data_IF_020594836940
#
_entry.id   IF_020594836940
#
_cell.length_a   1.000
_cell.length_b   1.000
_cell.length_c   1.000
_cell.angle_alpha   90.00
_cell.angle_beta   90.00
_cell.angle_gamma   90.00
#
_symmetry.space_group_name_H-M   'P 1'
#
loop_
_entity.id
_entity.type
_entity.pdbx_description
1 polymer ?
#
# COMPACT_ATOMS: atom_id res chain seq x y z
N UNK A 1 0.21 19.51 -12.79
CA UNK A 1 0.26 19.73 -11.15
C UNK A 1 1.06 18.49 -10.32
N UNK A 2 1.32 19.08 -9.41
CA UNK A 2 1.94 18.07 -8.64
C UNK A 2 1.06 17.51 -7.91
N UNK A 3 0.53 15.99 -8.41
CA UNK A 3 0.48 14.83 -7.95
C UNK A 3 1.06 14.34 -6.65
N UNK A 4 0.63 14.29 -5.84
CA UNK A 4 0.72 13.98 -4.62
C UNK A 4 0.64 12.71 -4.02
N UNK A 5 0.05 11.48 -5.44
CA UNK A 5 -0.15 10.37 -5.18
C UNK A 5 0.40 9.15 -6.05
N UNK A 6 1.89 10.15 -6.73
CA UNK A 6 2.08 9.48 -7.94
C UNK A 6 2.41 7.80 -7.40
N UNK A 7 2.94 7.54 -6.56
CA UNK A 7 2.90 6.03 -5.76
C UNK A 7 2.24 5.68 -4.60
N UNK A 8 1.42 4.62 -4.42
CA UNK A 8 0.96 4.18 -3.18
C UNK A 8 1.19 2.83 -2.75
N UNK A 9 1.66 2.72 -1.43
CA UNK A 9 2.01 1.46 -0.75
C UNK A 9 0.51 1.34 -0.02
N UNK A 10 -0.07 -0.02 -0.32
CA UNK A 10 -0.86 -0.42 0.43
C UNK A 10 0.03 -1.53 1.63
N UNK A 11 0.18 -0.93 2.93
CA UNK A 11 0.84 -1.35 3.85
C UNK A 11 1.60 -0.94 4.67
N UNK A 12 1.73 -1.49 6.63
CA UNK A 12 2.00 -0.25 7.12
C UNK A 12 3.95 0.09 6.95
N UNK A 13 3.86 1.53 6.42
CA UNK A 13 5.31 1.90 6.63
C UNK A 13 5.82 1.41 5.18
N UNK A 14 6.78 2.73 4.70
CA UNK A 14 7.07 2.91 3.24
C UNK A 14 8.80 1.95 3.33
N UNK A 15 8.30 1.59 2.35
CA UNK A 15 9.63 0.56 1.59
C UNK A 15 10.76 1.41 1.17
N UNK A 16 12.10 1.18 1.11
CA UNK A 16 12.70 1.89 0.78
C UNK A 16 13.42 2.39 -0.75
N UNK A 17 12.83 0.63 -1.49
CA UNK A 17 12.22 0.30 -2.77
C UNK A 17 11.93 1.82 -3.38
N UNK A 18 10.92 2.11 -2.81
CA UNK A 18 9.68 2.95 -2.89
C UNK A 18 10.12 4.23 -2.85
N UNK A 19 11.09 4.92 -2.36
CA UNK A 19 11.88 6.13 -2.63
C UNK A 19 12.39 6.72 -3.71
N UNK A 20 11.69 7.91 -3.96
CA UNK A 20 12.40 8.53 -4.90
C UNK A 20 12.55 10.12 -4.51
N UNK A 21 13.61 10.62 -4.86
CA UNK A 21 13.42 12.36 -4.43
C UNK A 21 12.86 13.18 -4.79
N UNK A 22 11.50 14.04 -4.01
CA UNK A 22 10.98 14.40 -4.72
C UNK A 22 9.71 13.99 -4.95
N UNK A 23 9.84 12.64 -4.76
CA UNK A 23 8.38 12.27 -5.08
C UNK A 23 7.84 11.35 -3.88
N UNK A 24 6.26 11.90 -3.60
CA UNK A 24 5.58 11.66 -2.13
C UNK A 24 5.14 10.40 -2.97
N UNK A 25 5.15 9.34 -1.56
CA UNK A 25 4.42 7.86 -1.94
C UNK A 25 3.57 8.03 -0.70
N UNK A 26 2.71 7.71 -0.91
CA UNK A 26 1.87 7.71 0.50
C UNK A 26 1.71 5.96 1.02
N UNK A 27 1.96 5.93 2.37
CA UNK A 27 1.93 4.93 2.85
C UNK A 27 0.45 4.56 3.69
N UNK A 28 -0.34 3.33 3.03
CA UNK A 28 -1.88 2.81 3.62
C UNK A 28 -2.25 1.62 3.75
N UNK A 29 -2.51 1.59 5.46
CA UNK A 29 -2.59 0.54 6.51
C UNK A 29 -3.98 -0.18 6.21
N UNK A 30 -4.55 1.15 5.92
CA UNK A 30 -6.43 0.47 5.89
C UNK A 30 -6.87 1.73 4.86
N UNK A 31 -7.90 1.54 3.86
CA UNK A 31 -8.23 2.77 3.08
C UNK A 31 -9.14 3.29 3.58
N UNK A 32 -10.46 2.93 4.04
CA UNK A 32 -12.19 2.97 4.75
C UNK A 32 -11.32 4.35 5.67
N UNK A 33 -10.35 3.50 6.65
CA UNK A 33 -9.71 4.72 7.72
C UNK A 33 -8.29 5.90 7.56
N UNK A 34 -8.39 5.85 6.36
CA UNK A 34 -7.10 6.25 5.56
C UNK A 34 -6.68 7.95 5.87
N UNK A 35 -6.09 8.59 6.90
CA UNK A 35 -6.05 10.03 6.93
C UNK A 35 -5.72 10.14 8.61
N UNK A 36 -5.75 11.49 8.45
CA UNK A 36 -5.85 11.81 10.12
C UNK A 36 -6.34 12.61 10.45
N UNK A 37 -7.05 12.72 11.23
CA UNK A 37 -8.23 12.70 12.62
C UNK A 37 -9.44 12.17 11.98
N UNK A 38 -9.50 11.31 11.21
CA UNK A 38 -10.34 10.66 10.05
C UNK A 38 -11.59 10.85 10.75
N UNK A 39 -11.85 10.82 12.38
CA UNK A 39 -13.07 10.92 13.19
C UNK A 39 -13.95 12.20 13.10
N UNK A 40 -12.75 13.24 13.31
CA UNK A 40 -13.51 14.59 12.59
C UNK A 40 -14.25 14.86 11.84
N UNK A 41 -15.60 14.86 11.48
CA UNK A 41 -15.89 15.14 10.73
C UNK A 41 -16.29 16.48 10.08
N UNK A 42 -16.12 17.38 10.89
CA UNK A 42 -15.99 19.00 10.73
C UNK A 42 -14.68 19.52 10.22
N UNK A 43 -14.38 20.10 9.20
CA UNK A 43 -13.79 20.57 8.05
C UNK A 43 -12.74 21.50 8.63
N UNK A 44 -13.47 22.49 9.87
CA UNK A 44 -13.00 23.46 10.49
C UNK A 44 -12.55 22.97 11.69
N UNK A 45 -12.81 22.28 12.16
CA UNK A 45 -12.37 21.56 13.37
C UNK A 45 -11.04 21.01 13.19
N UNK A 46 -10.76 20.28 11.58
CA UNK A 46 -10.14 19.28 11.55
C UNK A 46 -8.62 20.24 10.85
N UNK A 47 -8.95 21.23 10.60
CA UNK A 47 -7.90 22.29 9.74
C UNK A 47 -7.57 22.63 11.23
N UNK A 48 -8.32 23.34 12.22
CA UNK A 48 -7.35 24.00 13.88
C UNK A 48 -6.79 22.64 14.32
N UNK A 49 -6.94 21.45 13.98
CA UNK A 49 -6.43 20.37 14.79
C UNK A 49 -4.98 20.55 14.09
N UNK A 50 -5.15 20.88 12.41
CA UNK A 50 -3.79 20.56 12.38
C UNK A 50 -3.07 21.74 12.26
N UNK A 51 -3.60 22.44 12.43
CA UNK A 51 -2.52 24.20 12.45
C UNK A 51 -2.14 24.11 14.23
N UNK A 52 -2.72 23.52 15.23
CA UNK A 52 -2.18 23.66 16.29
C UNK A 52 -1.19 22.57 16.41
N UNK A 53 -1.44 20.86 15.67
CA UNK A 53 -0.49 19.58 15.50
C UNK A 53 0.92 20.82 14.95
N UNK A 54 0.71 21.41 13.48
CA UNK A 54 1.38 21.75 12.85
C UNK A 54 2.38 22.81 13.55
N UNK A 55 1.70 23.96 14.91
CA UNK A 55 2.17 24.79 15.74
C UNK A 55 2.70 23.88 17.03
N UNK A 56 2.54 22.81 17.49
CA UNK A 56 3.32 22.01 18.28
C UNK A 56 4.30 21.56 17.81
N UNK A 57 4.38 20.92 16.71
CA UNK A 57 5.87 20.51 16.43
C UNK A 57 6.54 20.79 15.18
N UNK A 58 6.29 22.17 14.80
CA UNK A 58 6.68 22.94 13.64
C UNK A 58 7.29 24.20 13.99
N UNK A 59 6.89 24.72 15.90
CA UNK A 59 7.36 26.03 16.14
C UNK A 59 8.25 26.85 15.74
N UNK A 60 8.36 27.93 15.35
CA UNK A 60 9.09 29.38 15.34
C UNK A 60 10.65 29.35 14.81
N UNK A 61 11.21 28.08 14.13
CA UNK A 61 12.33 27.70 13.45
C UNK A 61 12.14 27.43 12.42
N UNK A 62 13.18 28.71 11.10
CA UNK A 62 13.30 28.88 9.96
C UNK A 62 13.86 27.83 9.16
N UNK A 63 14.02 26.57 10.46
CA UNK A 63 15.14 25.90 9.69
C UNK A 63 14.49 24.61 8.44
N UNK A 64 15.20 24.24 8.14
CA UNK A 64 14.99 23.10 6.85
C UNK A 64 14.17 22.13 6.95
N UNK A 65 14.68 21.74 8.51
CA UNK A 65 13.89 20.38 9.08
C UNK A 65 12.91 20.24 9.22
N UNK A 66 12.43 21.51 9.80
CA UNK A 66 11.10 22.22 10.41
C UNK A 66 9.97 22.31 9.16
N UNK A 67 10.57 23.63 8.28
CA UNK A 67 9.60 23.26 6.70
C UNK A 67 9.36 21.78 6.16
N UNK A 68 10.41 21.14 6.34
CA UNK A 68 10.47 19.75 5.22
C UNK A 68 9.80 18.73 6.19
N UNK A 69 9.78 18.63 7.33
CA UNK A 69 8.10 18.01 8.42
C UNK A 69 6.99 19.13 7.74
N UNK A 70 6.89 20.18 7.88
CA UNK A 70 5.13 20.84 7.65
C UNK A 70 4.99 20.39 6.19
N UNK A 71 5.49 20.40 5.42
CA UNK A 71 5.49 20.01 4.09
C UNK A 71 4.76 18.58 3.86
N UNK A 72 5.64 17.72 4.37
CA UNK A 72 5.66 16.36 4.31
C UNK A 72 4.14 16.02 4.96
N UNK A 73 3.61 16.55 6.34
CA UNK A 73 2.82 16.52 6.56
C UNK A 73 1.02 16.65 5.92
N UNK A 74 1.87 18.03 5.17
CA UNK A 74 0.51 18.68 4.17
C UNK A 74 0.10 17.85 3.40
N UNK A 75 1.31 17.19 2.65
CA UNK A 75 0.82 16.37 1.45
C UNK A 75 0.38 15.28 1.77
N UNK A 76 0.40 14.44 3.18
CA UNK A 76 0.23 13.51 3.63
C UNK A 76 -1.18 13.59 3.88
N UNK A 77 -1.70 14.79 4.27
CA UNK A 77 -3.09 15.05 4.56
C UNK A 77 -3.48 15.04 3.48
N UNK A 78 -3.05 16.63 2.32
CA UNK A 78 -3.60 16.34 1.09
C UNK A 78 -3.53 14.57 0.39
N UNK A 79 -3.23 13.80 0.34
CA UNK A 79 -2.92 12.84 0.01
C UNK A 79 -4.26 11.58 0.22
N UNK A 80 -4.09 11.92 1.73
CA UNK A 80 -5.26 10.82 2.29
C UNK A 80 -6.77 11.48 1.81
N UNK A 81 -6.99 13.10 1.66
CA UNK A 81 -8.12 13.73 1.17
C UNK A 81 -8.53 12.77 -0.13
N UNK A 82 -7.52 13.05 -0.79
CA UNK A 82 -7.75 12.24 -2.33
C UNK A 82 -8.30 10.89 -2.09
N UNK A 83 -7.27 10.20 -1.42
CA UNK A 83 -7.54 8.66 -1.26
C UNK A 83 -8.63 8.16 -1.09
N UNK A 84 -9.87 9.57 0.10
CA UNK A 84 -10.38 8.49 0.71
C UNK A 84 -12.12 8.44 -0.44
N UNK A 85 -11.68 9.47 -1.35
CA UNK A 85 -12.61 9.20 -2.42
C UNK A 85 -13.00 7.46 -3.09
N UNK A 86 -11.84 7.15 -3.46
CA UNK A 86 -11.44 5.58 -3.75
C UNK A 86 -12.69 4.83 -3.90
N UNK A 87 -12.87 4.59 -2.37
CA UNK A 87 -13.95 3.19 -2.31
C UNK A 87 -14.99 4.06 -2.58
N UNK A 88 -15.70 5.01 -2.11
CA UNK A 88 -16.91 5.71 -2.29
C UNK A 88 -17.67 5.67 -4.36
N UNK A 89 -16.06 5.88 -5.01
CA UNK A 89 -16.59 5.77 -6.29
C UNK A 89 -16.47 4.02 -7.22
N UNK A 90 -15.73 2.97 -6.38
CA UNK A 90 -15.47 1.74 -6.79
C UNK A 90 -17.05 0.76 -6.83
N UNK A 91 -16.96 0.25 -7.69
CA UNK A 91 -18.30 -0.40 -8.05
C UNK A 91 -17.30 -1.85 -8.52
N UNK A 92 -17.98 -3.30 -7.94
CA UNK A 92 -17.45 -4.37 -8.81
C UNK A 92 -18.44 -5.38 -7.82
N UNK A 93 -18.63 -6.53 -8.83
CA UNK A 93 -18.99 -7.46 -8.11
C UNK A 93 -18.44 -8.58 -7.85
N UNK A 94 -16.74 -8.43 -8.21
CA UNK A 94 -15.79 -9.68 -7.74
C UNK A 94 -15.78 -9.20 -5.98
N UNK A 95 -15.67 -10.90 -5.67
CA UNK A 95 -15.86 -11.08 -4.33
C UNK A 95 -14.15 -11.20 -3.81
N UNK A 96 -13.54 -10.67 -3.08
CA UNK A 96 -11.89 -10.71 -2.55
C UNK A 96 -11.96 -12.01 -1.60
N UNK A 97 -11.52 -12.76 -1.62
CA UNK A 97 -10.83 -13.68 -0.68
C UNK A 97 -10.52 -12.80 0.79
N UNK A 98 -11.12 -13.72 1.98
CA UNK A 98 -10.45 -13.18 3.33
C UNK A 98 -8.81 -13.63 3.43
N UNK A 99 -8.33 -12.34 3.19
CA UNK A 99 -6.49 -12.23 3.61
C UNK A 99 -5.83 -11.18 3.63
N UNK A 100 -5.11 -10.45 4.32
CA UNK A 100 -4.46 -9.35 4.37
C UNK A 100 -3.73 -8.94 2.48
N UNK A 101 -3.53 -9.75 1.85
CA UNK A 101 -2.65 -9.60 0.53
C UNK A 101 -4.08 -9.15 -0.27
N UNK A 102 -4.98 -10.08 -0.23
CA UNK A 102 -6.81 -9.65 -1.01
C UNK A 102 -7.18 -8.19 -0.57
N UNK A 103 -7.02 -8.22 0.63
CA UNK A 103 -7.91 -7.19 0.86
C UNK A 103 -6.54 -5.51 0.09
N UNK A 104 -5.51 -5.67 0.10
CA UNK A 104 -4.56 -4.44 -0.12
C UNK A 104 -4.97 -4.68 -1.84
N UNK A 105 -5.08 -5.58 -2.52
CA UNK A 105 -5.42 -5.57 -3.94
C UNK A 105 -6.92 -4.98 -4.16
N UNK A 106 -7.66 -5.19 -3.25
CA UNK A 106 -8.88 -4.56 -3.45
C UNK A 106 -8.66 -2.84 -3.36
N UNK A 107 -8.27 -2.54 -2.45
CA UNK A 107 -7.71 -1.60 -2.47
C UNK A 107 -6.69 -0.59 -3.28
N UNK A 108 -6.13 -1.61 -4.09
CA UNK A 108 -5.16 -1.12 -5.54
C UNK A 108 -6.33 -1.10 -6.20
N UNK A 109 -7.54 -2.00 -6.50
CA UNK A 109 -8.42 -1.48 -7.44
C UNK A 109 -8.64 -0.40 -6.96
N UNK A 110 -9.39 -0.14 -5.60
CA UNK A 110 -10.63 1.05 -5.82
C UNK A 110 -9.40 2.19 -6.20
N UNK A 111 -7.87 2.38 -5.78
CA UNK A 111 -7.76 3.52 -6.19
C UNK A 111 -7.47 3.67 -7.69
N UNK A 112 -6.99 2.72 -8.60
CA UNK A 112 -7.17 2.71 -9.68
C UNK A 112 -8.08 2.62 -10.55
N UNK A 113 -9.21 2.45 -9.76
CA UNK A 113 -10.92 3.13 -10.82
C UNK A 113 -11.18 4.38 -10.67
N UNK A 114 -10.45 4.56 -9.37
CA UNK A 114 -10.75 6.36 -9.30
C UNK A 114 -9.89 7.20 -10.47
N UNK A 115 -8.21 6.92 -10.63
CA UNK A 115 -8.00 7.47 -11.69
C UNK A 115 -7.70 8.83 -11.31
N UNK A 116 -6.87 8.41 -10.14
CA UNK A 116 -5.87 9.53 -8.67
C UNK A 116 -4.91 10.09 -9.37
N UNK A 117 -4.88 9.64 -10.92
CA UNK A 117 -3.09 9.68 -11.45
C UNK A 117 -1.96 8.95 -10.67
N UNK A 118 -2.52 7.98 -9.62
CA UNK A 118 -1.89 6.76 -9.29
C UNK A 118 -1.01 6.13 -10.14
N UNK A 119 0.47 6.17 -10.35
CA UNK A 119 1.15 4.73 -11.62
C UNK A 119 2.00 4.21 -10.53
N UNK A 120 2.09 3.98 -9.64
CA UNK A 120 3.07 3.06 -8.74
C UNK A 120 2.18 2.38 -7.31
N UNK A 121 1.97 0.90 -8.08
CA UNK A 121 0.63 0.35 -7.01
C UNK A 121 2.07 -0.43 -6.27
N UNK A 122 1.98 -0.44 -5.24
CA UNK A 122 3.10 -1.55 -3.83
C UNK A 122 2.20 -2.09 -2.88
N UNK A 123 2.21 -3.54 -2.71
CA UNK A 123 2.04 -4.35 -1.44
C UNK A 123 2.87 -5.34 -1.42
N UNK A 124 2.69 -6.13 -0.13
CA UNK A 124 3.53 -7.09 0.02
C UNK A 124 2.94 -8.03 0.75
N UNK A 125 2.94 -9.37 0.63
CA UNK A 125 2.60 -10.49 1.26
C UNK A 125 3.60 -11.37 2.19
N UNK A 126 3.64 -11.45 3.30
CA UNK A 126 4.76 -11.60 4.41
C UNK A 126 5.13 -13.24 4.79
N UNK A 127 5.40 -13.76 5.69
CA UNK A 127 5.25 -14.29 6.50
C UNK A 127 5.81 -15.72 5.88
N UNK A 128 6.88 -15.71 4.49
CA UNK A 128 7.79 -16.62 3.81
C UNK A 128 8.93 -16.70 4.36
N UNK A 129 8.80 -16.14 5.32
CA UNK A 129 10.39 -16.48 6.69
C UNK A 129 9.97 -17.75 7.72
N UNK A 130 9.71 -19.30 7.18
CA UNK A 130 9.60 -20.26 7.80
C UNK A 130 10.75 -20.73 8.06
N UNK A 131 10.80 -20.97 9.41
CA UNK A 131 11.84 -21.88 10.22
C UNK A 131 11.01 -23.17 10.40
N UNK A 132 9.70 -23.37 9.99
CA UNK A 132 9.32 -24.79 10.74
C UNK A 132 7.76 -25.11 9.84
N UNK A 133 7.35 -26.09 9.44
CA UNK A 133 5.99 -26.06 8.84
C UNK A 133 5.98 -25.61 7.81
N UNK A 134 7.11 -25.46 7.28
CA UNK A 134 7.41 -24.94 5.66
C UNK A 134 6.19 -25.25 4.91
N UNK A 135 6.00 -26.40 4.73
CA UNK A 135 5.10 -27.23 3.33
C UNK A 135 3.81 -26.60 3.97
N UNK A 136 3.03 -26.52 5.31
CA UNK A 136 1.93 -26.24 4.91
C UNK A 136 1.80 -24.85 4.71
N UNK A 137 2.48 -23.65 5.55
CA UNK A 137 2.47 -22.46 5.93
C UNK A 137 2.88 -21.87 4.39
N UNK A 138 3.90 -22.47 3.89
CA UNK A 138 4.03 -21.88 2.42
C UNK A 138 3.32 -22.60 1.14
N UNK A 139 2.09 -23.39 1.57
CA UNK A 139 1.27 -23.84 0.77
C UNK A 139 -0.17 -22.79 1.08
N UNK A 140 -0.31 -22.45 2.13
CA UNK A 140 -1.41 -21.75 2.25
C UNK A 140 -1.08 -19.95 1.86
N UNK A 141 0.52 -20.03 2.05
CA UNK A 141 0.44 -18.15 1.91
C UNK A 141 0.29 -18.15 -0.04
N UNK A 142 0.54 -19.06 -0.48
CA UNK A 142 0.40 -18.94 -1.91
C UNK A 142 -1.25 -19.68 -2.75
N UNK A 143 -1.44 -20.11 -1.49
CA UNK A 143 -3.12 -20.02 -1.70
C UNK A 143 -3.74 -18.39 -1.76
N UNK A 144 -3.26 -17.67 -0.56
CA UNK A 144 -3.84 -16.38 -0.31
C UNK A 144 -3.35 -15.42 -1.77
N UNK A 145 -1.87 -15.44 -2.28
CA UNK A 145 -1.35 -14.40 -2.92
C UNK A 145 -2.05 -15.30 -4.71
N UNK A 146 -2.11 -16.45 -4.77
CA UNK A 146 -2.98 -16.92 -6.18
C UNK A 146 -4.84 -16.26 -6.12
N UNK A 147 -5.27 -16.40 -5.40
CA UNK A 147 -6.33 -16.54 -5.12
C UNK A 147 -6.73 -14.40 -5.28
N UNK A 148 -5.99 -14.04 -4.22
CA UNK A 148 -5.70 -12.09 -4.50
C UNK A 148 -5.40 -11.91 -5.86
N UNK A 149 -4.52 -12.18 -6.68
CA UNK A 149 -4.12 -12.41 -7.95
C UNK A 149 -5.21 -12.63 -9.08
N UNK A 150 -5.72 -13.43 -8.72
CA UNK A 150 -7.01 -13.88 -10.04
C UNK A 150 -8.38 -13.03 -9.38
N UNK A 151 -8.25 -12.86 -7.88
CA UNK A 151 -10.23 -11.53 -8.22
C UNK A 151 -9.46 -10.27 -8.19
N UNK A 152 -7.84 -9.88 -8.23
CA UNK A 152 -7.71 -8.54 -9.04
C UNK A 152 -7.73 -8.58 -10.48
N UNK A 153 -7.44 -9.21 -11.01
CA UNK A 153 -7.69 -9.32 -12.60
C UNK A 153 -8.62 -9.39 -13.14
N UNK A 154 -10.12 -10.37 -12.34
CA UNK A 154 -11.14 -10.13 -12.62
C UNK A 154 -11.72 -9.54 -12.37
N UNK A 155 -11.60 -8.46 -11.40
CA UNK A 155 -11.83 -6.91 -11.27
C UNK A 155 -11.36 -6.16 -12.14
N UNK A 156 -10.25 -5.82 -12.21
CA UNK A 156 -9.28 -4.81 -13.39
C UNK A 156 -10.69 -5.19 -14.67
N UNK A 157 -10.50 -6.71 -15.14
CA UNK A 157 -11.18 -6.75 -15.93
C UNK A 157 -12.54 -6.72 -15.89
N UNK A 158 -13.67 -6.43 -15.16
CA UNK A 158 -14.93 -5.97 -14.99
C UNK A 158 -15.03 -4.19 -15.08
N UNK A 159 -14.45 -3.85 -14.75
CA UNK A 159 -13.98 -2.50 -15.18
C UNK A 159 -12.85 -2.04 -16.30
N UNK A 160 -12.65 -2.93 -17.07
CA UNK A 160 -12.10 -2.25 -18.41
C UNK A 160 -11.07 -1.89 -18.56
N UNK A 161 -10.29 -2.31 -17.39
CA UNK A 161 -8.96 -1.73 -17.06
C UNK A 161 -7.47 -2.81 -17.03
N UNK A 162 -8.13 -3.79 -17.39
CA UNK A 162 -6.56 -4.96 -17.34
C UNK A 162 -5.69 -5.16 -18.42
N UNK A 163 -6.15 -4.58 -19.41
CA UNK A 163 -5.14 -3.70 -20.50
C UNK A 163 -3.94 -3.06 -19.88
N UNK A 164 -4.82 -1.96 -19.45
CA UNK A 164 -3.30 -1.21 -18.70
C UNK A 164 -2.98 -1.10 -17.81
N UNK A 165 -2.46 -2.98 -17.11
CA UNK A 165 -2.00 -2.39 -15.95
C UNK A 165 -0.90 -3.90 -16.24
N UNK A 166 0.39 -3.41 -15.40
CA UNK A 166 1.85 -4.18 -15.28
C UNK A 166 1.55 -5.19 -13.98
N UNK A 167 1.33 -6.33 -13.70
CA UNK A 167 1.38 -6.80 -12.23
C UNK A 167 3.15 -7.61 -11.93
N UNK A 168 4.16 -6.68 -11.41
CA UNK A 168 5.17 -7.61 -11.64
C UNK A 168 5.44 -8.11 -9.89
N UNK A 169 5.87 -9.46 -9.49
CA UNK A 169 5.93 -10.23 -8.64
C UNK A 169 7.05 -10.12 -8.64
N UNK A 170 7.99 -10.11 -7.04
CA UNK A 170 9.78 -10.07 -6.74
C UNK A 170 9.48 -11.03 -5.26
N UNK A 171 10.07 -11.75 -5.26
CA UNK A 171 10.86 -11.81 -3.40
C UNK A 171 12.43 -11.60 -3.55
N UNK A 172 13.08 -11.64 -2.47
CA UNK A 172 14.07 -10.97 -1.67
C UNK A 172 14.95 -12.19 -1.51
N UNK A 173 14.03 -13.40 -1.06
CA UNK A 173 14.88 -14.95 -0.96
C UNK A 173 14.43 -16.01 -2.22
N UNK A 174 14.91 -16.85 -2.07
CA UNK A 174 14.21 -18.33 -2.39
C UNK A 174 14.72 -19.48 -1.27
N UNK A 175 14.35 -20.57 -1.72
CA UNK A 175 14.57 -21.55 -0.99
C UNK A 175 15.89 -22.46 -1.49
N UNK A 176 16.31 -23.39 -0.60
CA UNK A 176 17.66 -24.16 -0.95
C UNK A 176 16.76 -25.65 -1.00
N UNK A 177 17.07 -26.56 -2.11
CA UNK A 177 16.35 -27.69 -2.42
C UNK A 177 16.84 -28.56 -1.01
N UNK A 178 17.37 -28.75 -0.91
CA UNK A 178 18.06 -29.55 0.81
C UNK A 178 16.76 -29.52 1.56
N UNK A 179 16.47 -30.48 2.33
CA UNK A 179 15.58 -30.74 3.58
C UNK A 179 16.43 -30.41 4.77
N UNK A 180 16.01 -29.47 5.98
CA UNK A 180 17.06 -29.36 7.05
C UNK A 180 15.86 -29.87 8.42
N UNK A 181 15.16 -30.61 8.43
CA UNK A 181 14.07 -31.48 9.47
C UNK A 181 12.89 -30.46 9.55
N UNK A 182 13.13 -29.42 9.29
CA UNK A 182 11.64 -28.91 9.20
C UNK A 182 11.14 -27.70 7.74
N UNK A 183 11.70 -27.88 6.97
CA UNK A 183 11.57 -27.54 5.75
C UNK A 183 12.91 -27.13 5.15
N UNK A 184 13.26 -25.90 4.63
CA UNK A 184 14.46 -25.99 3.47
C UNK A 184 14.73 -24.70 3.95
N UNK A 185 16.52 -24.54 4.12
CA UNK A 185 17.37 -23.45 4.09
C UNK A 185 17.04 -21.84 3.61
N UNK A 186 17.30 -20.86 3.83
CA UNK A 186 17.24 -19.62 2.81
C UNK A 186 17.77 -19.24 1.60
N UNK A 187 18.13 -19.21 0.30
CA UNK A 187 18.45 -19.04 -0.77
C UNK A 187 19.26 -17.67 -0.67
N UNK A 188 20.20 -17.65 -1.50
CA UNK A 188 21.03 -16.62 -1.80
C UNK A 188 20.34 -15.33 -2.93
N UNK A 189 19.35 -16.34 -3.74
CA UNK A 189 18.42 -15.69 -4.88
C UNK A 189 17.26 -15.63 -4.84
N UNK A 190 16.52 -14.36 -5.11
CA UNK A 190 15.30 -14.30 -4.82
C UNK A 190 14.80 -14.58 -6.36
N UNK A 191 13.76 -14.25 -6.88
CA UNK A 191 13.26 -14.63 -8.17
C UNK A 191 11.97 -13.14 -8.38
N UNK A 192 11.87 -13.24 -9.84
CA UNK A 192 10.99 -12.20 -10.15
C UNK A 192 10.14 -12.55 -11.23
N UNK A 193 8.70 -12.14 -11.87
CA UNK A 193 7.93 -12.52 -12.53
C UNK A 193 7.07 -11.62 -13.18
#
# INVERSE_FOLDING_TARGET
GENVLTGVNFGRGLLRSLYAKGVPVASVGNLETYGLFPDIQDDHMRQMALQAFSQMYGGEGKDMITQYITQMGTDALKGADILRVAPQQYTSSVTYPDSPIAENMRSIAQVLSADLGTRVYHTEHRSFDTHASELTSHAKLWTDVSMAIGAFMEDLKEQGKDEDVVVLMFSEFGRRIRDNGAGTDHGSGGVAF
#
